data_IF_214484285799
#
_entry.id   IF_214484285799
#
_cell.length_a   1.000
_cell.length_b   1.000
_cell.length_c   1.000
_cell.angle_alpha   90.00
_cell.angle_beta   90.00
_cell.angle_gamma   90.00
#
_symmetry.space_group_name_H-M   'P 1'
#
loop_
_entity.id
_entity.type
_entity.pdbx_description
1 polymer ?
#
# COMPACT_ATOMS: atom_id res chain seq x y z
N UNK A 1 -0.59 -14.79 -10.98
CA UNK A 1 0.55 -14.21 -10.60
C UNK A 1 0.36 -12.55 -11.56
N UNK A 2 0.57 -12.35 -12.63
CA UNK A 2 0.45 -11.33 -12.94
C UNK A 2 -0.98 -9.78 -13.06
N UNK A 3 -2.36 -10.64 -12.34
CA UNK A 3 -3.30 -10.53 -12.27
C UNK A 3 -3.50 -10.13 -10.22
N UNK A 4 -2.23 -10.57 -9.79
CA UNK A 4 -2.16 -10.45 -7.97
C UNK A 4 -1.78 -8.98 -7.70
N UNK A 5 -0.18 -8.99 -8.55
CA UNK A 5 0.47 -8.12 -8.96
C UNK A 5 0.33 -6.84 -9.09
N UNK A 6 -0.83 -6.72 -10.13
CA UNK A 6 -1.75 -5.34 -10.98
C UNK A 6 -3.24 -5.35 -9.89
N UNK A 7 -3.25 -6.19 -9.13
CA UNK A 7 -4.72 -5.49 -7.79
C UNK A 7 -3.82 -4.93 -7.21
N UNK A 8 -2.44 -5.51 -6.40
CA UNK A 8 -1.75 -5.10 -5.07
C UNK A 8 -1.43 -3.54 -6.22
N UNK A 9 -0.86 -3.51 -6.76
CA UNK A 9 -0.40 -1.90 -7.78
C UNK A 9 -1.48 -1.29 -7.57
N UNK A 10 -2.64 -1.48 -8.09
CA UNK A 10 -4.12 -0.46 -8.45
C UNK A 10 -4.51 0.19 -6.84
N UNK A 11 -4.38 -0.90 -5.83
CA UNK A 11 -4.88 -0.42 -4.58
C UNK A 11 -3.83 0.39 -3.60
N UNK A 12 -2.28 0.25 -4.33
CA UNK A 12 -0.80 0.68 -3.51
C UNK A 12 -1.26 2.37 -4.45
N UNK A 13 -1.48 2.55 -5.71
CA UNK A 13 -1.64 3.30 -6.38
C UNK A 13 -3.62 4.36 -5.93
N UNK A 14 -4.41 4.20 -5.43
CA UNK A 14 -5.73 4.54 -4.42
C UNK A 14 -4.90 4.93 -3.10
N UNK A 15 -4.59 4.22 -2.74
CA UNK A 15 -4.29 4.55 -1.18
C UNK A 15 -3.30 5.80 -1.27
N UNK A 16 -2.11 5.70 -2.02
CA UNK A 16 -1.28 7.20 -2.25
C UNK A 16 -1.92 8.28 -2.73
N UNK A 17 -3.14 8.08 -3.66
CA UNK A 17 -3.89 8.90 -4.11
C UNK A 17 -4.64 9.39 -3.03
N UNK A 18 -5.57 8.81 -2.09
CA UNK A 18 -5.96 9.19 -1.08
C UNK A 18 -5.27 9.86 -0.12
N UNK A 19 -3.91 9.87 0.61
CA UNK A 19 -3.08 10.41 1.06
C UNK A 19 -2.91 11.89 0.82
N UNK A 20 -2.20 11.67 -0.26
CA UNK A 20 -2.23 13.38 -1.06
C UNK A 20 -3.48 14.16 -0.71
N UNK A 21 -5.06 13.40 -1.41
CA UNK A 21 -5.92 14.36 -1.05
C UNK A 21 -6.15 14.60 0.53
N UNK A 22 -6.04 13.93 1.14
CA UNK A 22 -6.26 14.18 2.91
C UNK A 22 -5.03 14.88 3.24
N UNK A 23 -4.10 14.80 2.72
CA UNK A 23 -2.92 16.13 3.30
C UNK A 23 -3.11 17.48 2.03
N UNK A 24 -3.43 17.32 1.05
CA UNK A 24 -3.98 18.63 0.76
C UNK A 24 -4.99 19.34 1.59
N UNK A 25 -6.18 18.60 1.93
CA UNK A 25 -7.37 19.53 2.03
C UNK A 25 -7.30 19.44 3.58
N UNK A 26 -6.47 18.84 4.58
CA UNK A 26 -6.52 19.15 6.06
C UNK A 26 -4.97 19.56 6.69
N UNK A 27 -4.03 19.61 5.69
CA UNK A 27 -2.94 19.42 6.48
C UNK A 27 -2.58 18.78 7.08
N UNK A 28 -1.23 18.23 7.54
CA UNK A 28 -0.88 17.26 7.83
C UNK A 28 -0.66 17.18 9.51
N UNK A 29 -1.55 16.70 10.16
CA UNK A 29 -1.94 16.20 11.19
C UNK A 29 -1.84 14.84 11.74
N UNK A 30 -1.63 14.11 12.72
CA UNK A 30 -1.97 12.98 13.32
C UNK A 30 -3.47 12.31 13.81
N UNK A 31 -3.77 12.46 12.20
CA UNK A 31 -5.10 11.91 12.07
C UNK A 31 -5.05 10.57 11.89
N UNK A 32 -6.41 9.86 12.35
CA UNK A 32 -6.15 8.22 12.54
C UNK A 32 -6.95 7.84 11.23
N UNK A 33 -6.64 8.60 10.33
CA UNK A 33 -7.37 7.83 9.22
C UNK A 33 -5.76 8.01 8.04
N UNK A 34 -5.35 8.98 8.48
CA UNK A 34 -3.61 8.78 7.79
C UNK A 34 -3.19 8.10 8.47
N UNK A 35 -2.92 7.40 9.55
CA UNK A 35 -2.57 6.45 10.20
C UNK A 35 -2.81 5.28 9.95
N UNK A 36 -4.19 4.96 9.78
CA UNK A 36 -4.84 4.08 8.74
C UNK A 36 -4.74 3.30 7.16
N UNK A 37 -4.44 4.41 6.41
CA UNK A 37 -3.59 4.52 5.70
C UNK A 37 -1.78 4.35 5.49
N UNK A 38 -1.67 4.71 5.92
CA UNK A 38 -0.38 4.15 6.05
C UNK A 38 0.21 2.84 6.75
N UNK A 39 -0.55 2.50 7.42
CA UNK A 39 -0.99 0.70 8.15
C UNK A 39 -0.96 -0.08 6.66
N UNK A 40 -1.84 0.77 6.28
CA UNK A 40 -2.41 -0.33 5.10
C UNK A 40 -1.61 -0.81 4.09
N UNK A 41 -0.86 0.49 3.87
CA UNK A 41 0.41 0.69 2.55
C UNK A 41 1.64 -0.69 3.14
N UNK A 42 2.01 -0.35 4.59
CA UNK A 42 2.79 -1.41 5.15
C UNK A 42 2.08 -2.61 4.58
N UNK A 43 1.17 -3.43 4.85
CA UNK A 43 0.83 -4.54 4.95
C UNK A 43 0.62 -4.73 3.48
N UNK A 44 0.13 -3.82 2.86
CA UNK A 44 0.27 -4.19 0.89
C UNK A 44 1.86 -4.54 0.67
N UNK A 45 2.78 -3.74 1.17
CA UNK A 45 4.36 -4.14 0.70
C UNK A 45 5.02 -5.14 1.52
N UNK A 46 4.48 -5.22 2.90
CA UNK A 46 4.55 -6.99 2.98
C UNK A 46 4.38 -8.19 2.27
N UNK A 47 2.80 -7.92 2.30
CA UNK A 47 2.21 -8.95 0.87
C UNK A 47 3.29 -9.11 -0.20
N UNK A 48 3.40 -8.17 -1.02
CA UNK A 48 4.11 -7.96 -2.26
C UNK A 48 5.64 -8.25 -2.41
N UNK A 49 6.48 -7.95 -0.86
CA UNK A 49 7.91 -8.44 -0.62
C UNK A 49 7.16 -10.27 -0.59
N UNK A 50 6.89 -10.67 0.46
CA UNK A 50 6.34 -11.79 0.50
C UNK A 50 6.27 -12.86 -0.61
N UNK A 51 5.06 -12.37 -1.58
CA UNK A 51 5.35 -13.09 -2.46
C UNK A 51 6.18 -13.10 -3.65
N UNK A 52 7.33 -12.05 -3.55
CA UNK A 52 8.43 -11.78 -4.52
C UNK A 52 8.94 -12.82 -3.78
N UNK A 53 9.63 -12.93 -2.20
CA UNK A 53 10.55 -14.01 -1.93
C UNK A 53 10.60 -15.02 -1.30
N UNK A 54 9.18 -15.76 -1.58
CA UNK A 54 8.68 -17.21 -1.29
C UNK A 54 8.68 -17.88 -2.38
N UNK A 55 9.37 -17.19 -3.79
CA UNK A 55 9.24 -17.35 -4.84
C UNK A 55 10.60 -18.03 -5.57
N UNK A 56 11.67 -17.19 -5.00
CA UNK A 56 12.89 -17.61 -4.79
C UNK A 56 13.40 -18.30 -4.18
N UNK A 57 12.82 -18.89 -3.43
CA UNK A 57 12.79 -20.42 -2.50
C UNK A 57 12.93 -21.61 -3.21
N UNK A 58 11.71 -21.58 -4.02
CA UNK A 58 10.81 -22.66 -4.58
C UNK A 58 11.94 -22.85 -5.89
N UNK A 59 12.74 -22.66 -6.21
CA UNK A 59 13.70 -22.37 -7.59
C UNK A 59 14.92 -23.31 -7.51
#
# INVERSE_FOLDING_TARGET
MKRINEKIRNEIRELREKLNQYIDERGINDEPELLAINARLDELIIQWLNETYSNSSAS
#
